data_IF_220190346675
#
_entry.id   IF_220190346675
#
_cell.length_a   1.000
_cell.length_b   1.000
_cell.length_c   1.000
_cell.angle_alpha   90.00
_cell.angle_beta   90.00
_cell.angle_gamma   90.00
#
_symmetry.space_group_name_H-M   'P 1'
#
loop_
_entity.id
_entity.type
_entity.pdbx_description
1 polymer ?
#
# COMPACT_ATOMS: atom_id res chain seq x y z
N UNK A 1 5.43 19.67 35.55
CA UNK A 1 5.62 18.16 34.71
C UNK A 1 7.26 18.77 34.15
N UNK A 2 7.99 17.43 34.08
CA UNK A 2 9.41 17.31 33.17
C UNK A 2 9.30 17.72 31.87
N UNK A 3 10.45 18.06 31.35
CA UNK A 3 10.71 17.71 29.53
C UNK A 3 9.75 16.24 29.62
N UNK A 4 10.86 15.29 29.95
CA UNK A 4 10.53 14.03 29.75
C UNK A 4 9.16 13.05 29.96
N UNK A 5 8.57 13.82 30.74
CA UNK A 5 6.65 13.12 30.73
C UNK A 5 6.35 14.09 29.66
N UNK A 6 6.78 14.92 29.10
CA UNK A 6 6.21 15.91 27.75
C UNK A 6 6.31 14.85 26.80
N UNK A 7 7.40 14.70 26.73
CA UNK A 7 7.82 13.86 25.76
C UNK A 7 7.32 12.24 25.52
N UNK A 8 7.14 11.58 26.94
CA UNK A 8 6.62 10.61 26.68
C UNK A 8 5.16 10.40 26.44
N UNK A 9 4.22 11.53 26.61
CA UNK A 9 3.51 11.77 26.34
C UNK A 9 2.63 12.09 24.85
N UNK A 10 3.96 13.00 24.36
CA UNK A 10 4.02 13.33 22.74
C UNK A 10 3.90 11.84 22.42
N UNK A 11 5.22 11.22 22.91
CA UNK A 11 5.60 9.89 21.99
C UNK A 11 4.25 8.62 21.72
N UNK A 12 3.49 8.63 22.99
CA UNK A 12 2.14 7.89 23.39
C UNK A 12 1.01 8.47 22.03
N UNK A 13 1.12 9.54 21.84
CA UNK A 13 -0.09 9.97 20.56
C UNK A 13 0.41 9.74 19.58
N UNK A 14 1.75 9.80 19.12
CA UNK A 14 2.25 9.38 18.00
C UNK A 14 2.39 7.87 17.45
N UNK A 15 2.31 7.23 18.60
CA UNK A 15 2.15 5.51 18.70
C UNK A 15 1.22 5.03 18.52
N UNK A 16 0.18 5.99 18.90
CA UNK A 16 -1.54 5.63 18.71
C UNK A 16 -1.89 5.86 17.24
N UNK A 17 -1.58 7.21 16.77
CA UNK A 17 -1.45 7.47 15.33
C UNK A 17 -0.95 6.15 14.54
N UNK A 18 0.32 5.61 14.80
CA UNK A 18 0.29 4.35 13.83
C UNK A 18 0.17 3.39 14.30
N UNK A 19 -0.80 2.75 14.96
CA UNK A 19 -1.25 1.95 15.13
C UNK A 19 -2.54 2.29 14.83
N UNK A 20 -3.17 3.05 13.79
CA UNK A 20 -4.17 3.54 13.36
C UNK A 20 -3.76 3.15 12.10
N UNK A 21 -2.88 3.89 11.52
CA UNK A 21 -2.57 4.06 10.21
C UNK A 21 -2.32 2.74 9.84
N UNK A 22 -1.73 1.72 10.74
CA UNK A 22 -1.06 0.40 10.73
C UNK A 22 -2.61 -0.50 9.92
N UNK A 23 -3.48 -0.28 11.00
CA UNK A 23 -4.88 -1.14 11.09
C UNK A 23 -5.51 -0.82 8.94
N UNK A 24 -5.43 0.62 9.09
CA UNK A 24 -5.64 1.15 7.73
C UNK A 24 -5.20 0.29 7.35
N UNK A 25 -3.97 0.36 6.91
CA UNK A 25 -2.95 -0.33 5.55
C UNK A 25 -3.13 -1.44 5.58
N UNK A 26 -3.19 -2.41 6.66
CA UNK A 26 -3.37 -4.03 6.60
C UNK A 26 -5.18 -4.25 5.86
N UNK A 27 -6.15 -3.60 6.55
CA UNK A 27 -7.19 -3.70 5.78
C UNK A 27 -6.87 -3.24 4.17
N UNK A 28 -6.48 -1.85 4.09
CA UNK A 28 -6.58 -1.97 2.63
C UNK A 28 -5.88 -2.54 1.62
N UNK A 29 -5.00 -3.71 1.99
CA UNK A 29 -4.04 -4.36 1.65
C UNK A 29 -5.17 -5.54 1.59
N UNK A 30 -5.84 -6.13 2.41
CA UNK A 30 -6.83 -7.16 2.34
C UNK A 30 -7.74 -6.74 1.33
N UNK A 31 -8.21 -5.87 0.82
CA UNK A 31 -9.43 -5.51 -0.01
C UNK A 31 -8.67 -5.02 -1.17
N UNK A 32 -7.72 -4.70 -1.45
CA UNK A 32 -6.74 -4.79 -2.78
C UNK A 32 -6.57 -6.70 -3.39
N UNK A 33 -6.34 -7.15 -2.40
CA UNK A 33 -5.99 -8.67 -2.57
C UNK A 33 -7.67 -9.36 -3.28
N UNK A 34 -8.72 -9.00 -2.17
CA UNK A 34 -9.87 -9.20 -2.44
C UNK A 34 -10.09 -9.38 -3.90
N UNK A 35 -9.48 -7.71 -4.20
CA UNK A 35 -10.11 -7.37 -5.57
C UNK A 35 -9.29 -8.48 -7.01
N UNK A 36 -7.58 -8.62 -6.54
CA UNK A 36 -6.69 -9.22 -7.36
C UNK A 36 -7.04 -10.40 -7.50
N UNK A 37 -7.70 -11.55 -6.11
CA UNK A 37 -8.03 -12.47 -7.05
C UNK A 37 -9.62 -12.66 -7.56
N UNK A 38 -10.44 -11.80 -6.92
CA UNK A 38 -11.87 -11.34 -8.11
C UNK A 38 -11.44 -11.76 -9.43
N UNK A 39 -10.09 -10.81 -10.02
CA UNK A 39 -9.73 -10.72 -11.34
C UNK A 39 -9.27 -11.80 -11.78
N UNK A 40 -8.15 -12.58 -11.04
CA UNK A 40 -8.25 -14.13 -11.45
C UNK A 40 -8.77 -15.38 -11.66
N UNK A 41 -10.34 -14.82 -10.81
CA UNK A 41 -11.40 -15.74 -11.06
C UNK A 41 -11.84 -15.59 -12.61
N UNK A 42 -12.20 -14.20 -12.76
CA UNK A 42 -12.74 -13.86 -13.86
C UNK A 42 -11.90 -13.66 -15.09
N UNK A 43 -10.43 -13.80 -15.11
CA UNK A 43 -9.69 -14.00 -16.74
C UNK A 43 -9.63 -15.54 -16.58
N UNK A 44 -9.65 -16.05 -15.72
CA UNK A 44 -9.34 -17.62 -15.80
C UNK A 44 -11.02 -18.13 -16.22
N UNK A 45 -12.17 -17.43 -16.16
CA UNK A 45 -13.56 -18.17 -16.12
C UNK A 45 -13.80 -17.52 -17.76
N UNK A 46 -13.41 -16.24 -18.65
CA UNK A 46 -13.21 -15.83 -19.74
C UNK A 46 -11.72 -16.33 -20.86
N UNK A 47 -11.08 -17.12 -19.99
CA UNK A 47 -9.96 -17.78 -20.75
C UNK A 47 -8.88 -16.55 -21.35
N UNK A 48 -9.17 -15.19 -20.41
CA UNK A 48 -8.58 -13.98 -20.73
C UNK A 48 -6.55 -14.26 -20.68
N UNK A 49 -5.72 -13.66 -20.63
CA UNK A 49 -4.45 -13.58 -20.66
C UNK A 49 -4.14 -13.55 -19.18
N UNK A 50 -3.83 -14.19 -18.21
CA UNK A 50 -3.14 -14.07 -16.97
C UNK A 50 -2.20 -12.96 -16.71
N UNK A 51 -1.18 -12.25 -17.40
CA UNK A 51 -0.57 -10.91 -17.74
C UNK A 51 -1.09 -10.28 -18.40
N UNK A 52 -0.74 -8.84 -18.03
CA UNK A 52 -1.28 -7.67 -18.72
C UNK A 52 0.35 -6.59 -18.25
N UNK A 53 1.22 -7.09 -19.38
CA UNK A 53 2.40 -6.49 -19.10
C UNK A 53 2.42 -4.18 -19.14
N UNK A 54 1.25 -4.51 -20.17
CA UNK A 54 1.04 -2.94 -20.61
C UNK A 54 0.44 -2.25 -19.38
N UNK A 55 -0.65 -3.05 -18.90
CA UNK A 55 -1.54 -2.54 -17.27
C UNK A 55 -0.36 -2.20 -16.25
N UNK A 56 0.58 -3.20 -15.89
CA UNK A 56 1.31 -3.11 -15.36
C UNK A 56 2.10 -2.03 -15.06
N UNK A 57 2.78 -1.66 -16.16
CA UNK A 57 3.51 -0.49 -16.73
C UNK A 57 2.83 0.72 -16.37
N UNK A 58 1.40 0.43 -16.39
CA UNK A 58 0.79 2.08 -16.08
C UNK A 58 0.48 1.97 -15.27
N UNK A 59 0.14 0.91 -14.42
CA UNK A 59 0.33 0.49 -12.57
C UNK A 59 1.21 1.23 -11.80
N UNK A 60 2.59 1.07 -11.97
CA UNK A 60 3.73 1.58 -11.98
C UNK A 60 3.44 2.96 -11.87
N UNK A 61 4.13 3.32 -12.62
CA UNK A 61 3.92 4.55 -12.81
C UNK A 61 3.32 5.84 -12.43
N UNK A 62 1.78 5.29 -12.29
CA UNK A 62 1.05 5.77 -11.52
C UNK A 62 1.30 5.64 -9.97
N UNK A 63 1.44 4.99 -9.88
CA UNK A 63 1.99 4.53 -7.69
C UNK A 63 3.00 5.24 -7.60
N UNK A 64 3.84 5.33 -8.36
CA UNK A 64 5.78 6.11 -8.61
C UNK A 64 4.87 7.52 -7.88
N UNK A 65 3.75 8.41 -9.58
CA UNK A 65 3.43 9.68 -8.94
C UNK A 65 2.66 9.65 -7.93
N UNK A 66 1.82 8.74 -7.54
CA UNK A 66 1.06 8.68 -5.85
C UNK A 66 2.12 8.91 -4.70
N UNK A 67 3.24 8.42 -5.13
CA UNK A 67 4.03 8.24 -3.72
C UNK A 67 4.83 9.89 -3.91
N UNK A 68 5.01 10.06 -5.23
CA UNK A 68 5.96 11.68 -4.88
C UNK A 68 4.39 12.97 -4.35
N UNK A 69 3.34 12.47 -4.92
CA UNK A 69 2.33 13.55 -4.79
C UNK A 69 2.30 13.34 -2.76
N UNK A 70 2.18 11.88 -2.27
CA UNK A 70 2.61 11.83 -1.00
C UNK A 70 3.64 12.24 0.17
N UNK A 71 4.77 12.78 -0.53
CA UNK A 71 5.88 12.68 -0.25
C UNK A 71 6.18 11.70 0.17
N UNK A 72 6.10 10.40 0.02
CA UNK A 72 7.06 9.20 -0.04
C UNK A 72 8.11 8.55 -0.90
N UNK A 73 8.74 8.21 -0.23
CA UNK A 73 10.08 8.04 -0.71
C UNK A 73 9.80 7.22 -1.96
N UNK A 74 10.50 7.85 -3.10
CA UNK A 74 10.26 6.92 -4.38
C UNK A 74 10.43 5.23 -4.48
N UNK A 75 11.88 5.45 -4.54
CA UNK A 75 12.56 4.12 -4.35
C UNK A 75 12.22 2.86 -3.41
N UNK A 76 11.60 3.73 -2.14
CA UNK A 76 11.06 3.05 -1.26
C UNK A 76 9.67 1.92 -1.95
N UNK A 77 8.59 3.12 -2.38
CA UNK A 77 7.33 3.16 -2.96
C UNK A 77 7.51 1.75 -3.94
N UNK A 78 8.57 2.43 -4.76
CA UNK A 78 9.11 1.47 -6.01
C UNK A 78 8.77 -0.35 -5.66
N UNK A 79 9.90 -0.25 -4.13
CA UNK A 79 10.35 -1.73 -4.24
C UNK A 79 8.96 -2.60 -3.08
N UNK A 80 7.71 -1.76 -2.17
CA UNK A 80 6.93 -2.14 -1.24
C UNK A 80 5.74 -2.47 -2.67
N UNK A 81 5.63 -1.65 -3.73
CA UNK A 81 4.42 -1.93 -4.53
C UNK A 81 4.46 -3.01 -5.81
N UNK A 82 5.86 -3.23 -5.95
CA UNK A 82 6.21 -4.21 -6.85
C UNK A 82 5.99 -5.77 -6.22
N UNK A 83 6.49 -5.78 -4.66
CA UNK A 83 5.92 -6.66 -4.06
C UNK A 83 4.32 -7.36 -4.14
N UNK A 84 3.42 -5.65 -3.43
CA UNK A 84 2.20 -6.34 -3.94
C UNK A 84 1.80 -6.49 -4.83
N UNK A 85 2.09 -5.77 -5.78
CA UNK A 85 1.29 -6.42 -7.18
C UNK A 85 2.20 -7.68 -7.68
N UNK A 86 3.28 -8.26 -7.38
CA UNK A 86 3.29 -9.71 -7.34
C UNK A 86 2.29 -10.68 -6.83
N UNK A 87 1.55 -10.31 -6.06
CA UNK A 87 0.61 -10.79 -5.31
C UNK A 87 -0.83 -10.95 -6.26
#
# INVERSE_FOLDING_TARGET
>A
MTNTSRAETILKEHRKSIDRLDSILVYTLAERFKQTQAVGLLKAEHALPPSDPEREAKQIKRLEDLAKQADLDPVFAKEFLNFIIAE
#
